data_IF_979643963573
#
_entry.id   IF_979643963573
#
_cell.length_a   1.000
_cell.length_b   1.000
_cell.length_c   1.000
_cell.angle_alpha   90.00
_cell.angle_beta   90.00
_cell.angle_gamma   90.00
#
_symmetry.space_group_name_H-M   'P 1'
#
loop_
_entity.id
_entity.type
_entity.pdbx_description
1 polymer ?
#
# COMPACT_ATOMS: atom_id res chain seq x y z
N UNK A 1 4.51 -4.11 -3.51
CA UNK A 1 3.32 -3.82 -4.10
C UNK A 1 3.24 -3.48 -5.81
N UNK A 2 4.90 -3.19 -6.46
CA UNK A 2 4.85 -2.62 -8.01
C UNK A 2 5.11 -4.21 -9.07
N UNK A 3 5.89 -5.06 -8.33
CA UNK A 3 6.08 -6.66 -8.86
C UNK A 3 4.06 -7.34 -9.09
N UNK A 4 3.44 -7.19 -7.77
CA UNK A 4 2.21 -7.26 -7.97
C UNK A 4 1.26 -7.39 -9.13
N UNK A 5 1.23 -5.76 -8.49
CA UNK A 5 0.66 -5.20 -10.10
C UNK A 5 0.93 -5.33 -11.57
N UNK A 6 2.37 -5.05 -11.87
CA UNK A 6 2.65 -5.68 -12.71
C UNK A 6 2.00 -7.10 -13.29
N UNK A 7 2.43 -8.44 -12.20
CA UNK A 7 2.00 -9.70 -12.28
C UNK A 7 0.46 -9.59 -12.64
N UNK A 8 -0.22 -8.86 -11.94
CA UNK A 8 -1.70 -8.48 -12.35
C UNK A 8 -1.87 -7.77 -13.66
N UNK A 9 -1.57 -7.68 -14.19
CA UNK A 9 -1.32 -6.48 -14.97
C UNK A 9 -0.89 -7.34 -16.08
N UNK A 10 -0.06 -8.44 -16.19
CA UNK A 10 -0.06 -9.23 -17.08
C UNK A 10 -0.57 -10.44 -17.65
N UNK A 11 -1.23 -10.94 -16.45
CA UNK A 11 -1.49 -12.31 -16.02
C UNK A 11 -2.91 -12.16 -15.83
N UNK A 12 -3.76 -11.55 -15.37
CA UNK A 12 -4.82 -11.37 -14.75
C UNK A 12 -4.98 -12.25 -13.38
N UNK A 13 -3.89 -12.38 -12.72
CA UNK A 13 -3.64 -13.03 -11.63
C UNK A 13 -2.61 -12.64 -10.35
N UNK A 14 -2.71 -12.76 -9.27
CA UNK A 14 -1.90 -12.67 -8.45
C UNK A 14 -1.51 -13.70 -6.72
N UNK A 15 -0.44 -14.03 -6.41
CA UNK A 15 0.09 -14.97 -5.42
C UNK A 15 -0.81 -14.59 -4.20
N UNK A 16 -1.32 -15.44 -3.58
CA UNK A 16 -2.58 -15.52 -2.88
C UNK A 16 -2.64 -16.16 -1.57
N UNK A 17 -2.17 -15.91 -0.65
CA UNK A 17 -2.29 -16.56 0.78
C UNK A 17 -3.76 -16.25 1.35
N UNK A 18 -4.50 -17.11 2.01
CA UNK A 18 -5.81 -17.16 2.63
C UNK A 18 -6.93 -16.65 1.57
N UNK A 19 -6.62 -16.42 0.80
CA UNK A 19 -7.59 -15.41 -0.23
C UNK A 19 -6.77 -14.11 -0.70
N UNK A 20 -6.18 -13.45 0.36
CA UNK A 20 -5.42 -12.23 0.09
C UNK A 20 -4.37 -11.96 -1.01
N UNK A 21 -4.43 -11.37 -1.94
CA UNK A 21 -3.19 -10.94 -2.40
C UNK A 21 -2.11 -10.24 -2.02
N UNK A 22 -0.64 -10.87 -2.14
CA UNK A 22 0.38 -11.25 -0.91
C UNK A 22 1.30 -10.29 -2.75
N UNK A 23 2.49 -9.81 -2.29
CA UNK A 23 3.73 -9.46 -2.73
C UNK A 23 4.79 -10.28 -1.43
N UNK A 24 5.80 -11.07 -2.16
CA UNK A 24 7.32 -11.41 -1.36
C UNK A 24 7.70 -9.88 -1.46
N UNK A 25 8.13 -10.00 -0.04
CA UNK A 25 8.99 -8.86 -0.05
C UNK A 25 10.46 -9.04 -0.13
N UNK A 26 10.93 -9.90 0.07
CA UNK A 26 12.65 -10.26 0.24
C UNK A 26 12.71 -11.92 -0.87
N UNK A 27 13.70 -12.02 -0.90
CA UNK A 27 14.29 -13.58 -0.89
C UNK A 27 14.00 -14.78 0.11
N UNK A 28 13.43 -14.12 1.08
CA UNK A 28 12.89 -15.24 2.14
C UNK A 28 11.17 -15.22 1.94
N UNK A 29 10.52 -15.96 2.63
CA UNK A 29 9.41 -16.43 2.94
C UNK A 29 8.65 -15.33 3.75
N UNK A 30 9.04 -14.09 3.08
CA UNK A 30 8.18 -13.48 3.96
C UNK A 30 6.99 -12.48 2.64
N UNK A 31 5.74 -12.45 3.26
CA UNK A 31 4.83 -12.46 2.47
C UNK A 31 4.51 -10.73 3.11
N UNK A 32 3.58 -9.78 2.27
CA UNK A 32 2.72 -8.89 2.52
C UNK A 32 1.76 -8.65 1.57
N UNK A 33 0.47 -8.41 2.51
CA UNK A 33 -0.78 -8.32 1.50
C UNK A 33 -1.04 -6.74 1.19
N UNK A 34 -1.21 -6.99 -0.14
CA UNK A 34 -1.36 -5.89 -1.03
C UNK A 34 -1.93 -5.01 -0.96
N UNK A 35 -3.03 -4.65 -0.71
CA UNK A 35 -4.31 -3.89 0.44
C UNK A 35 -3.14 -2.92 1.76
N UNK A 36 -2.56 -3.93 2.37
CA UNK A 36 -1.78 -2.76 3.92
C UNK A 36 -0.64 -2.51 3.25
N UNK A 37 -0.29 -2.92 2.04
CA UNK A 37 1.17 -2.21 1.30
C UNK A 37 0.49 -1.30 0.69
N UNK A 38 -0.51 -1.04 0.10
CA UNK A 38 -1.10 -0.15 -0.58
C UNK A 38 -1.62 1.60 0.78
N UNK A 39 -2.62 0.22 1.65
CA UNK A 39 -2.48 1.51 2.13
C UNK A 39 -1.38 2.34 2.96
N UNK A 40 -0.73 1.85 3.50
CA UNK A 40 0.58 2.63 4.27
C UNK A 40 1.46 3.30 3.33
N UNK A 41 1.40 3.06 1.98
CA UNK A 41 2.12 3.70 0.71
C UNK A 41 1.71 4.53 0.69
N UNK A 42 0.19 4.73 0.47
CA UNK A 42 -0.34 5.66 -0.23
C UNK A 42 -0.83 6.91 1.55
N UNK A 43 -0.72 6.66 2.69
CA UNK A 43 -0.85 7.70 3.71
C UNK A 43 0.51 8.17 3.92
N UNK A 44 1.92 7.92 3.53
CA UNK A 44 3.08 7.90 3.34
C UNK A 44 2.69 9.25 2.06
N UNK A 45 2.50 8.88 1.23
CA UNK A 45 2.96 10.07 0.10
C UNK A 45 2.16 11.01 0.19
N UNK A 46 1.06 10.73 0.68
CA UNK A 46 -0.18 11.69 1.31
C UNK A 46 0.65 12.95 2.02
N UNK A 47 1.50 12.52 2.81
CA UNK A 47 2.93 13.38 3.68
C UNK A 47 3.53 13.98 2.71
N UNK A 48 4.08 13.00 2.05
CA UNK A 48 5.54 13.63 1.50
C UNK A 48 5.35 14.33 0.20
N UNK A 49 4.26 13.64 -0.81
CA UNK A 49 3.92 13.99 -2.07
C UNK A 49 2.51 14.60 -2.21
N UNK A 50 1.91 15.69 -1.35
CA UNK A 50 0.67 15.82 -1.16
C UNK A 50 -0.07 16.52 -2.45
N UNK A 51 0.27 16.74 -3.37
CA UNK A 51 0.29 16.99 -4.82
C UNK A 51 -0.04 15.93 -5.87
N UNK A 52 0.06 14.68 -5.55
CA UNK A 52 -0.24 13.46 -6.00
C UNK A 52 -1.30 12.99 -5.45
N UNK A 53 -1.94 12.64 -6.34
CA UNK A 53 -3.59 12.23 -6.02
C UNK A 53 -3.24 10.39 -6.17
N UNK A 54 -3.57 10.40 -4.41
CA UNK A 54 -3.64 8.98 -4.55
C UNK A 54 -4.70 8.16 -4.54
N UNK A 55 -5.92 8.51 -4.62
CA UNK A 55 -7.00 7.83 -5.25
C UNK A 55 -6.30 6.58 -6.19
N UNK A 56 -6.17 7.01 -6.97
CA UNK A 56 -5.52 5.03 -7.60
C UNK A 56 -5.51 3.80 -6.66
N UNK A 57 -4.40 4.42 -5.59
CA UNK A 57 -4.10 3.43 -4.41
C UNK A 57 -4.94 3.49 -3.51
N UNK A 58 -5.56 3.84 -3.24
CA UNK A 58 -6.87 3.91 -2.45
C UNK A 58 -7.95 2.86 -2.73
N UNK A 59 -8.26 2.94 -4.52
CA UNK A 59 -9.31 1.94 -4.73
C UNK A 59 -9.07 0.18 -5.27
N UNK A 60 -7.78 0.33 -5.25
CA UNK A 60 -6.95 -1.06 -4.90
C UNK A 60 -6.91 -1.42 -3.75
N UNK A 61 -6.82 -0.78 -2.38
CA UNK A 61 -6.71 -0.81 -1.44
C UNK A 61 -7.89 -1.57 -0.98
N UNK A 62 -9.39 -0.69 -1.49
CA UNK A 62 -10.59 -1.14 -1.41
C UNK A 62 -11.64 -1.85 -1.74
N UNK A 63 -10.90 -2.62 -3.01
CA UNK A 63 -11.23 -3.79 -4.23
C UNK A 63 -10.69 -5.06 -3.64
N UNK A 64 -9.58 -4.76 -2.97
CA UNK A 64 -8.54 -5.77 -2.78
C UNK A 64 -9.16 -6.49 -0.88
N UNK A 65 -9.37 -5.77 -0.27
CA UNK A 65 -9.51 -6.03 0.80
C UNK A 65 -11.07 -6.63 0.86
N UNK A 66 -11.82 -6.12 0.18
CA UNK A 66 -13.26 -6.90 -0.53
C UNK A 66 -13.34 -7.59 -0.62
N UNK A 67 -12.11 -8.14 -1.48
CA UNK A 67 -12.05 -9.40 -2.26
C UNK A 67 -12.73 -9.11 -3.57
N UNK A 68 -12.56 -7.99 -4.34
CA UNK A 68 -13.26 -7.55 -5.39
C UNK A 68 -12.55 -7.76 -6.33
N UNK A 69 -12.22 -8.29 -7.97
CA UNK A 69 -11.63 -8.36 -9.06
C UNK A 69 -11.12 -6.71 -9.77
N UNK A 70 -9.80 -6.34 -9.59
CA UNK A 70 -9.14 -5.18 -10.17
C UNK A 70 -9.63 -5.25 -11.63
N UNK A 71 -9.62 -4.06 -12.20
CA UNK A 71 -10.18 -3.96 -13.49
C UNK A 71 -8.48 -3.26 -13.87
N UNK A 72 -8.11 -3.45 -15.55
CA UNK A 72 -6.99 -3.49 -16.09
C UNK A 72 -6.93 -1.50 -15.87
N UNK A 73 -7.39 -0.88 -15.75
CA UNK A 73 -7.88 0.29 -15.87
C UNK A 73 -7.31 0.98 -14.23
N UNK A 74 -7.88 0.54 -13.09
CA UNK A 74 -7.15 0.58 -12.09
C UNK A 74 -5.77 0.12 -11.82
N UNK A 75 -5.82 -0.66 -12.23
CA UNK A 75 -3.68 -1.43 -11.97
C UNK A 75 -2.85 -0.18 -13.28
N UNK A 76 -3.82 0.38 -13.81
CA UNK A 76 -2.55 0.88 -14.75
C UNK A 76 -2.71 2.60 -14.38
N UNK A 77 -4.21 2.56 -13.64
CA UNK A 77 -3.51 4.11 -12.70
C UNK A 77 -2.39 4.17 -11.46
N UNK A 78 -2.72 3.18 -11.12
CA UNK A 78 -1.95 2.99 -9.93
C UNK A 78 -0.64 2.80 -10.21
N UNK A 79 -0.51 2.17 -11.20
CA UNK A 79 1.05 2.39 -11.93
C UNK A 79 1.78 3.24 -12.20
N UNK A 80 0.86 4.46 -13.01
CA UNK A 80 1.39 5.85 -13.28
C UNK A 80 1.40 6.37 -11.87
N UNK A 81 0.67 6.17 -10.97
CA UNK A 81 0.63 7.13 -9.68
C UNK A 81 1.76 6.83 -9.33
N UNK A 82 2.44 5.49 -9.15
CA UNK A 82 3.42 4.97 -8.61
C UNK A 82 4.62 5.66 -9.37
N UNK A 83 4.69 5.88 -11.11
CA UNK A 83 5.89 6.12 -11.75
C UNK A 83 6.14 8.12 -10.84
N UNK A 84 5.27 8.92 -10.88
CA UNK A 84 5.12 10.42 -10.63
C UNK A 84 5.37 10.47 -9.07
N UNK A 85 5.48 9.48 -8.31
CA UNK A 85 5.95 9.43 -6.72
C UNK A 85 7.63 9.45 -7.12
N UNK A 86 7.83 8.41 -8.00
CA UNK A 86 9.69 8.05 -8.26
C UNK A 86 9.89 9.25 -8.54
N UNK A 87 9.20 9.74 -9.51
CA UNK A 87 9.79 11.11 -10.23
C UNK A 87 9.76 12.17 -9.15
N UNK A 88 9.16 12.57 -7.90
CA UNK A 88 9.46 13.35 -7.06
C UNK A 88 9.84 12.90 -5.78
N UNK A 89 10.22 11.79 -5.25
CA UNK A 89 10.56 11.06 -4.61
C UNK A 89 12.10 11.69 -4.23
N UNK A 90 12.88 11.86 -6.18
CA UNK A 90 14.48 12.59 -5.90
C UNK A 90 14.43 13.96 -5.76
N UNK A 91 13.53 14.65 -5.20
CA UNK A 91 13.36 15.80 -5.05
C UNK A 91 13.34 16.02 -3.20
N UNK A 92 13.42 15.45 -2.58
CA UNK A 92 13.17 14.89 -0.96
C UNK A 92 14.71 14.25 -0.69
N UNK A 93 14.92 14.81 0.19
CA UNK A 93 16.04 14.61 1.02
C UNK A 93 15.87 13.09 1.95
N UNK A 94 16.75 12.19 2.48
CA UNK A 94 16.66 11.14 3.04
C UNK A 94 15.92 11.48 4.31
N UNK A 95 16.65 12.51 5.23
CA UNK A 95 15.99 12.96 6.19
C UNK A 95 14.46 13.23 6.05
N UNK A 96 13.76 13.98 5.27
CA UNK A 96 12.35 14.27 5.29
C UNK A 96 12.12 12.93 4.77
N UNK A 97 12.48 12.38 4.30
CA UNK A 97 11.57 10.81 3.67
C UNK A 97 11.26 9.92 5.19
N UNK A 98 12.63 9.52 5.73
CA UNK A 98 13.00 9.13 6.73
C UNK A 98 12.11 9.68 8.49
N UNK A 99 11.81 10.72 8.26
CA UNK A 99 10.96 11.50 9.32
C UNK A 99 9.44 11.24 8.74
N UNK A 100 8.77 11.06 7.58
CA UNK A 100 7.84 11.61 7.35
C UNK A 100 7.42 9.61 7.59
N UNK A 101 8.69 8.70 7.56
CA UNK A 101 8.12 6.72 7.54
C UNK A 101 8.15 6.80 8.97
N UNK A 102 8.97 7.53 10.07
CA UNK A 102 9.04 7.27 11.10
C UNK A 102 7.23 7.98 12.19
N UNK A 103 6.78 8.46 11.31
CA UNK A 103 5.44 9.26 11.47
C UNK A 103 4.67 8.36 11.37
N UNK A 104 4.42 7.85 10.04
CA UNK A 104 3.92 6.88 9.60
C UNK A 104 3.23 5.36 10.41
N UNK A 105 4.90 5.30 10.78
CA UNK A 105 5.20 3.50 11.50
C UNK A 105 4.64 3.73 12.87
N UNK A 106 4.74 5.17 13.13
CA UNK A 106 3.81 5.43 14.46
C UNK A 106 2.44 5.38 14.73
N UNK A 107 1.79 6.25 13.66
CA UNK A 107 0.90 6.41 13.46
C UNK A 107 -0.12 4.54 13.23
N UNK A 108 0.41 4.35 12.17
CA UNK A 108 -0.27 2.73 11.88
C UNK A 108 -0.34 2.00 13.76
N UNK A 109 1.21 1.84 14.57
CA UNK A 109 1.13 1.34 15.36
C UNK A 109 0.10 1.36 16.25
N UNK A 110 -0.39 2.98 16.80
CA UNK A 110 -1.36 3.93 17.52
C UNK A 110 -2.32 3.21 17.17
N UNK A 111 -2.96 3.12 15.80
CA UNK A 111 -4.15 2.99 14.95
C UNK A 111 -4.36 1.04 15.79
N UNK A 112 -3.04 0.48 15.65
CA UNK A 112 -3.61 -1.33 16.10
C UNK A 112 -3.70 -1.18 17.37
N UNK A 113 -2.82 -0.75 18.33
CA UNK A 113 -2.82 -0.61 19.87
C UNK A 113 -4.57 -0.15 20.29
N UNK A 114 -5.14 0.96 19.53
CA UNK A 114 -6.47 1.80 19.71
C UNK A 114 -7.50 0.55 19.55
N UNK A 115 -7.16 -0.16 18.36
CA UNK A 115 -8.42 -1.07 17.71
C UNK A 115 -8.02 -2.80 18.82
N UNK A 116 -7.07 -2.97 19.25
CA UNK A 116 -6.70 -3.76 19.99
C UNK A 116 -7.72 -3.67 21.72
N UNK A 117 -7.75 -2.53 21.89
CA UNK A 117 -7.95 -1.82 23.33
C UNK A 117 -9.58 -2.11 22.91
N UNK A 118 -10.21 -1.35 21.88
CA UNK A 118 -11.43 -1.42 21.85
C UNK A 118 -12.42 -2.99 21.72
N UNK A 119 -11.60 -4.09 21.04
CA UNK A 119 -11.48 -5.47 20.85
C UNK A 119 -11.76 -5.96 22.82
N UNK A 120 -10.67 -5.73 23.27
CA UNK A 120 -10.52 -6.07 24.62
C UNK A 120 -11.97 -5.48 25.22
N UNK A 121 -12.35 -4.15 25.41
CA UNK A 121 -13.80 -4.03 26.44
C UNK A 121 -14.98 -4.27 25.95
N UNK A 122 -15.02 -4.91 24.22
CA UNK A 122 -16.14 -5.69 23.80
C UNK A 122 -16.40 -7.42 24.55
N UNK A 123 -15.13 -7.84 24.84
CA UNK A 123 -14.69 -9.11 25.11
C UNK A 123 -15.35 -9.38 26.32
#
# INVERSE_FOLDING_TARGET
MRKCLRQIRATGEADSIRGYAVTRLHASDDYARIDYCAAGFRALMERICPHIDTAPLLRIEQRLAAGVPLEVEHVDASLRMLMAVENNLIKHSVAEVKEAVMIEQILIEMAEMIEMNEMRKAA
#
